data_IF_862988429511
#
_entry.id   IF_862988429511
#
_cell.length_a   1.000
_cell.length_b   1.000
_cell.length_c   1.000
_cell.angle_alpha   90.00
_cell.angle_beta   90.00
_cell.angle_gamma   90.00
#
_symmetry.space_group_name_H-M   'P 1'
#
loop_
_entity.id
_entity.type
_entity.pdbx_description
1 polymer ?
#
# COMPACT_ATOMS: atom_id res chain seq x y z
N UNK A 1 -18.14 -19.92 -60.53
CA UNK A 1 -18.55 -18.58 -59.95
C UNK A 1 -18.89 -18.83 -58.26
N UNK A 2 -19.31 -19.69 -58.20
CA UNK A 2 -20.13 -19.91 -56.30
C UNK A 2 -19.34 -20.84 -55.12
N UNK A 3 -17.68 -21.36 -55.58
CA UNK A 3 -16.98 -21.31 -54.94
C UNK A 3 -15.85 -20.64 -54.48
N UNK A 4 -15.61 -19.34 -54.94
CA UNK A 4 -14.66 -18.53 -54.17
C UNK A 4 -15.36 -17.13 -53.46
N UNK A 5 -16.60 -17.29 -53.80
CA UNK A 5 -17.57 -16.05 -52.68
C UNK A 5 -17.39 -16.94 -51.18
N UNK A 6 -17.51 -18.31 -50.64
CA UNK A 6 -17.35 -18.81 -49.80
C UNK A 6 -16.20 -18.60 -49.23
N UNK A 7 -14.92 -18.58 -50.02
CA UNK A 7 -13.98 -18.89 -49.20
C UNK A 7 -13.81 -17.25 -48.51
N UNK A 8 -13.90 -16.31 -49.60
CA UNK A 8 -14.04 -15.08 -48.65
C UNK A 8 -14.56 -14.52 -47.30
N UNK A 9 -16.07 -15.12 -46.99
CA UNK A 9 -16.68 -15.23 -45.83
C UNK A 9 -16.16 -15.39 -44.65
N UNK A 10 -15.06 -16.84 -44.67
CA UNK A 10 -14.79 -17.41 -43.70
C UNK A 10 -13.53 -16.83 -42.99
N UNK A 11 -12.89 -15.78 -43.98
CA UNK A 11 -11.56 -14.82 -43.41
C UNK A 11 -11.92 -13.83 -42.59
N UNK A 12 -13.76 -13.38 -42.85
CA UNK A 12 -13.91 -12.00 -41.76
C UNK A 12 -13.61 -12.62 -40.73
N UNK A 13 -14.39 -14.18 -39.98
CA UNK A 13 -14.60 -13.90 -38.96
C UNK A 13 -13.35 -14.26 -37.91
N UNK A 14 -12.31 -14.28 -38.36
CA UNK A 14 -10.77 -14.31 -37.73
C UNK A 14 -10.34 -12.91 -37.40
N UNK A 15 -11.02 -11.93 -37.78
CA UNK A 15 -10.95 -10.78 -37.30
C UNK A 15 -11.56 -9.81 -36.88
N UNK A 16 -12.71 -10.21 -36.22
CA UNK A 16 -13.72 -10.24 -34.76
C UNK A 16 -12.73 -10.03 -33.60
N UNK A 17 -11.85 -9.06 -33.76
CA UNK A 17 -11.02 -8.51 -32.65
C UNK A 17 -11.60 -8.89 -31.20
N UNK A 18 -10.66 -9.58 -30.68
CA UNK A 18 -10.15 -9.33 -29.29
C UNK A 18 -10.59 -7.90 -29.17
N UNK A 19 -11.26 -7.54 -28.72
CA UNK A 19 -11.54 -6.54 -27.71
C UNK A 19 -11.01 -6.88 -26.78
N UNK A 20 -9.46 -6.62 -26.71
CA UNK A 20 -8.86 -6.23 -25.43
C UNK A 20 -9.56 -5.14 -24.76
N UNK A 21 -10.74 -5.23 -24.29
CA UNK A 21 -11.15 -4.25 -23.34
C UNK A 21 -9.50 -3.97 -22.68
N UNK A 22 -9.13 -2.63 -22.68
CA UNK A 22 -7.98 -1.91 -21.83
C UNK A 22 -8.34 -2.43 -20.65
N UNK A 23 -7.87 -3.50 -19.95
CA UNK A 23 -7.86 -4.00 -18.45
C UNK A 23 -7.38 -2.76 -17.88
N UNK A 24 -8.19 -2.03 -17.30
CA UNK A 24 -7.46 -0.26 -17.10
C UNK A 24 -6.18 -0.80 -15.96
N UNK A 25 -4.85 -0.37 -16.66
CA UNK A 25 -3.70 -1.09 -16.32
C UNK A 25 -3.69 -0.81 -14.70
N UNK A 26 -3.76 -1.80 -13.49
CA UNK A 26 -3.91 -0.73 -12.55
C UNK A 26 -2.41 -1.05 -11.96
N UNK A 27 -2.06 -0.10 -11.37
CA UNK A 27 -0.65 0.98 -11.21
C UNK A 27 -0.76 0.61 -9.41
N UNK A 28 0.05 0.11 -9.24
CA UNK A 28 0.41 0.48 -7.64
C UNK A 28 1.37 2.22 -7.23
N UNK A 29 0.26 2.34 -6.57
CA UNK A 29 0.63 3.98 -6.01
C UNK A 29 1.56 3.99 -5.06
N UNK A 30 0.91 3.17 -3.86
CA UNK A 30 1.95 3.24 -2.15
C UNK A 30 1.95 1.83 -2.28
N UNK A 31 2.97 1.17 -1.49
CA UNK A 31 3.70 0.15 -0.94
C UNK A 31 4.18 0.33 0.18
N UNK A 32 3.74 -1.10 1.19
CA UNK A 32 4.04 -0.23 2.38
C UNK A 32 4.99 -2.39 2.55
N UNK A 33 6.18 -2.34 3.00
CA UNK A 33 6.48 -3.78 2.88
C UNK A 33 7.17 -4.22 4.16
N UNK A 34 6.81 -5.36 4.93
CA UNK A 34 8.16 -5.21 6.04
C UNK A 34 8.87 -7.01 5.32
N UNK A 35 9.78 -7.12 6.12
CA UNK A 35 10.70 -8.30 5.98
C UNK A 35 10.60 -9.43 6.50
N UNK A 36 9.71 -9.12 7.14
CA UNK A 36 9.46 -10.44 8.17
C UNK A 36 9.53 -10.51 9.48
N UNK A 37 8.52 -11.37 10.80
CA UNK A 37 9.47 -11.22 11.82
C UNK A 37 10.63 -11.68 12.37
N UNK A 38 11.09 -12.73 11.71
CA UNK A 38 12.20 -13.63 11.90
C UNK A 38 13.69 -12.72 11.63
N UNK A 39 13.29 -12.25 10.03
CA UNK A 39 14.58 -10.41 10.06
C UNK A 39 13.96 -9.58 10.61
N UNK A 40 13.33 -9.29 11.40
CA UNK A 40 13.56 -7.94 12.28
C UNK A 40 14.13 -8.27 13.68
N UNK A 41 14.01 -9.44 14.27
CA UNK A 41 14.56 -10.15 14.87
C UNK A 41 15.91 -10.41 14.88
N UNK A 42 16.32 -10.95 13.95
CA UNK A 42 17.50 -11.44 13.25
C UNK A 42 18.64 -9.86 13.34
N UNK A 43 17.91 -8.60 12.87
CA UNK A 43 18.47 -7.47 13.03
C UNK A 43 18.43 -6.57 14.52
N UNK A 44 17.52 -6.93 15.34
CA UNK A 44 17.31 -6.57 16.60
C UNK A 44 18.66 -7.01 17.50
N UNK A 45 18.91 -8.44 17.06
CA UNK A 45 20.17 -9.08 17.96
C UNK A 45 21.18 -8.32 17.62
N UNK A 46 21.73 -8.35 16.25
CA UNK A 46 22.98 -7.97 15.64
C UNK A 46 23.23 -6.76 16.01
N UNK A 47 22.02 -5.40 16.25
CA UNK A 47 22.34 -3.78 16.96
C UNK A 47 22.36 -4.22 18.58
N UNK A 48 21.58 -4.99 18.79
CA UNK A 48 22.02 -5.49 20.14
C UNK A 48 22.99 -5.95 20.38
N UNK A 49 23.74 -6.27 19.62
CA UNK A 49 25.45 -7.02 20.32
C UNK A 49 25.85 -5.76 20.26
N UNK A 50 25.98 -4.84 18.65
CA UNK A 50 26.65 -3.66 18.66
C UNK A 50 26.60 -2.77 19.96
N UNK A 51 25.18 -2.52 20.56
CA UNK A 51 25.06 -1.63 21.36
C UNK A 51 24.94 -1.93 22.72
N UNK A 52 25.91 -2.68 23.18
CA UNK A 52 25.88 -3.39 24.59
C UNK A 52 24.66 -4.08 25.13
N UNK A 53 23.32 -4.05 24.16
CA UNK A 53 21.92 -4.78 24.80
C UNK A 53 21.70 -5.64 24.12
N UNK A 54 22.32 -7.01 24.40
CA UNK A 54 22.21 -8.53 23.97
C UNK A 54 20.75 -8.72 24.06
N UNK A 55 19.67 -8.31 24.95
CA UNK A 55 18.69 -8.48 25.33
C UNK A 55 17.00 -7.61 24.40
N UNK A 56 17.59 -7.09 23.41
CA UNK A 56 16.59 -6.56 23.07
C UNK A 56 15.75 -6.87 21.76
N UNK A 57 15.91 -7.60 21.41
CA UNK A 57 15.12 -8.60 20.43
C UNK A 57 14.33 -9.52 21.64
N UNK A 58 14.51 -10.03 22.85
CA UNK A 58 14.05 -10.93 23.74
C UNK A 58 12.74 -9.88 24.15
N UNK A 59 13.29 -8.68 24.79
CA UNK A 59 12.48 -7.64 24.96
C UNK A 59 10.92 -7.17 24.08
N UNK A 60 10.91 -6.86 22.60
CA UNK A 60 10.21 -7.23 21.91
C UNK A 60 9.31 -8.63 21.80
N UNK A 61 10.06 -9.93 22.04
CA UNK A 61 9.65 -10.60 22.24
C UNK A 61 8.57 -10.99 23.62
N UNK A 62 8.60 -10.42 24.33
CA UNK A 62 8.07 -10.13 25.85
C UNK A 62 7.05 -9.44 25.86
N UNK A 63 7.29 -7.80 24.80
CA UNK A 63 5.91 -7.36 24.75
C UNK A 63 4.85 -8.27 23.46
N UNK A 64 5.29 -8.64 23.44
CA UNK A 64 4.77 -9.63 21.85
C UNK A 64 3.93 -10.47 22.52
N UNK A 65 4.28 -11.37 23.73
CA UNK A 65 3.83 -12.18 24.37
C UNK A 65 2.65 -11.95 25.45
N UNK A 66 2.81 -10.97 26.19
CA UNK A 66 2.22 -10.07 26.79
C UNK A 66 0.77 -9.64 26.33
N UNK A 67 0.97 -8.79 25.31
CA UNK A 67 -0.39 -8.49 24.07
C UNK A 67 -0.87 -9.57 23.78
N UNK A 68 -0.43 -10.78 23.30
CA UNK A 68 -1.33 -11.54 22.27
C UNK A 68 -1.48 -13.07 23.52
N UNK A 69 -1.55 -12.40 24.78
CA UNK A 69 -1.50 -13.20 26.25
C UNK A 69 -1.12 -14.61 25.90
N UNK A 70 0.31 -14.99 25.58
CA UNK A 70 1.05 -16.14 25.62
C UNK A 70 1.19 -16.37 24.10
N UNK A 71 0.36 -16.24 23.58
CA UNK A 71 -0.11 -17.12 22.16
C UNK A 71 0.80 -16.62 20.99
N UNK A 72 1.99 -15.37 21.00
CA UNK A 72 2.44 -15.29 20.19
C UNK A 72 1.80 -15.10 18.97
N UNK A 73 2.83 -15.00 17.37
CA UNK A 73 2.26 -15.04 16.58
C UNK A 73 1.30 -16.28 15.64
N UNK A 74 0.89 -17.00 16.44
CA UNK A 74 0.20 -18.35 16.50
C UNK A 74 -0.48 -17.82 14.62
N UNK A 75 -0.18 -18.85 13.87
CA UNK A 75 -0.93 -18.97 12.63
C UNK A 75 0.15 -18.22 11.63
N UNK A 76 1.24 -17.24 11.90
CA UNK A 76 2.06 -16.38 10.81
C UNK A 76 3.24 -16.99 10.27
N UNK A 77 3.48 -16.69 9.26
CA UNK A 77 4.95 -17.61 9.16
C UNK A 77 5.49 -16.03 8.86
N UNK A 78 6.25 -16.58 9.79
CA UNK A 78 7.69 -15.52 9.98
C UNK A 78 8.41 -15.12 9.49
N UNK A 79 9.15 -16.30 8.31
CA UNK A 79 9.93 -16.40 7.59
C UNK A 79 9.26 -15.36 6.23
N UNK A 80 8.39 -14.99 5.74
CA UNK A 80 8.24 -14.22 4.84
C UNK A 80 7.63 -12.90 4.95
N UNK A 81 7.60 -11.90 3.62
CA UNK A 81 7.56 -10.99 3.77
C UNK A 81 6.47 -10.58 3.68
N UNK A 82 5.47 -9.38 4.54
CA UNK A 82 4.03 -9.15 4.38
C UNK A 82 4.29 -7.64 4.11
N UNK A 83 2.76 -7.17 3.84
CA UNK A 83 3.09 -5.29 3.03
C UNK A 83 1.63 -4.63 3.18
N UNK A 84 1.63 -3.90 2.49
CA UNK A 84 0.17 -2.84 2.05
C UNK A 84 -0.21 -2.19 0.67
N UNK A 85 -0.90 -2.35 0.35
CA UNK A 85 -0.61 -1.72 -1.65
C UNK A 85 -1.70 -1.02 -1.73
N UNK A 86 -1.46 0.29 -2.03
CA UNK A 86 -2.69 0.84 -2.80
C UNK A 86 -2.29 1.16 -3.99
N UNK A 87 -3.42 0.27 -4.67
CA UNK A 87 -3.55 0.75 -6.60
C UNK A 87 -4.63 1.64 -6.88
N UNK A 88 -4.79 1.45 -8.30
CA UNK A 88 -5.47 2.49 -8.80
C UNK A 88 -5.53 2.54 -10.73
N UNK A 89 -6.63 2.56 -10.81
CA UNK A 89 -7.00 2.15 -12.24
C UNK A 89 -7.03 3.79 -12.97
N UNK A 90 -6.79 4.69 -12.35
CA UNK A 90 -6.95 6.31 -12.63
C UNK A 90 -8.56 6.49 -12.43
N UNK A 91 -9.21 5.42 -11.46
CA UNK A 91 -10.88 5.86 -10.92
C UNK A 91 -11.33 5.61 -9.56
N UNK A 92 -10.34 4.17 -9.27
CA UNK A 92 -10.60 3.48 -8.00
C UNK A 92 -9.17 3.44 -7.36
N UNK A 93 -9.19 3.18 -5.85
CA UNK A 93 -8.02 3.35 -4.91
C UNK A 93 -7.98 2.42 -4.41
N UNK A 94 -8.53 0.71 -4.95
CA UNK A 94 -8.05 0.02 -4.06
C UNK A 94 -7.26 -0.37 -3.30
N UNK A 95 -7.32 -0.60 -1.68
CA UNK A 95 -6.15 -1.09 -0.77
C UNK A 95 -6.41 -2.56 -0.13
N UNK A 96 -4.78 -3.26 0.04
CA UNK A 96 -5.09 -4.05 0.07
C UNK A 96 -4.00 -4.54 1.21
N UNK A 97 -4.40 -4.87 2.22
CA UNK A 97 -3.18 -5.46 3.19
C UNK A 97 -2.92 -6.89 3.02
N UNK A 98 -1.72 -7.36 3.30
CA UNK A 98 -1.32 -9.27 3.53
C UNK A 98 -0.22 -9.51 4.41
N UNK A 99 -0.84 -10.36 4.91
CA UNK A 99 -0.02 -11.18 5.60
C UNK A 99 0.35 -12.87 5.54
N UNK A 100 1.60 -13.40 5.29
CA UNK A 100 1.72 -14.78 5.08
C UNK A 100 1.08 -15.67 6.28
N UNK A 101 0.37 -16.64 6.26
CA UNK A 101 -0.22 -17.34 7.01
C UNK A 101 0.30 -18.95 7.16
N UNK A 102 0.52 -19.64 8.02
CA UNK A 102 0.16 -21.02 8.28
C UNK A 102 -0.94 -21.53 8.20
N UNK A 103 -1.75 -20.94 9.19
CA UNK A 103 -3.06 -20.81 9.75
C UNK A 103 -3.70 -19.69 10.10
N UNK A 104 -4.86 -19.70 9.28
CA UNK A 104 -5.19 -18.05 9.57
C UNK A 104 -6.48 -18.40 10.31
N UNK A 105 -6.81 -19.55 10.66
CA UNK A 105 -7.82 -19.44 12.10
C UNK A 105 -6.98 -19.51 13.65
N UNK A 106 -5.76 -19.56 13.41
CA UNK A 106 -4.64 -19.73 14.58
C UNK A 106 -4.82 -18.48 14.71
N UNK A 107 -3.84 -17.23 13.41
CA UNK A 107 -4.02 -15.81 13.70
C UNK A 107 -4.70 -15.14 13.98
N UNK A 108 -6.41 -15.24 13.06
CA UNK A 108 -7.44 -14.63 13.59
C UNK A 108 -7.77 -15.00 15.55
N UNK A 109 -7.64 -16.31 15.72
CA UNK A 109 -7.71 -16.29 17.07
C UNK A 109 -6.42 -15.43 18.22
N UNK A 110 -5.58 -15.13 18.29
CA UNK A 110 -4.68 -14.28 17.93
C UNK A 110 -5.06 -12.83 18.13
N UNK A 111 -5.73 -12.18 16.95
CA UNK A 111 -6.32 -11.31 16.70
C UNK A 111 -7.49 -10.87 17.71
N UNK A 112 -8.59 -11.77 17.88
CA UNK A 112 -9.61 -11.70 18.68
C UNK A 112 -9.14 -11.66 20.35
N UNK A 113 -7.66 -11.93 20.67
CA UNK A 113 -6.76 -11.43 22.11
C UNK A 113 -6.65 -9.85 21.89
N UNK A 114 -6.26 -9.37 20.48
CA UNK A 114 -6.02 -7.98 20.41
C UNK A 114 -7.52 -7.18 20.35
N UNK A 115 -8.96 -7.58 20.53
CA UNK A 115 -9.88 -7.03 20.30
C UNK A 115 -10.55 -7.17 19.03
N UNK A 116 -10.23 -7.52 17.80
CA UNK A 116 -10.31 -7.93 16.81
C UNK A 116 -11.14 -8.91 16.36
N UNK A 117 -12.59 -9.32 16.07
CA UNK A 117 -13.28 -10.27 16.48
C UNK A 117 -13.37 -10.30 15.15
N UNK A 118 -13.67 -11.52 14.60
CA UNK A 118 -14.40 -11.82 13.48
C UNK A 118 -14.72 -12.78 13.51
N UNK A 119 -16.21 -12.07 12.22
CA UNK A 119 -17.37 -13.21 11.69
C UNK A 119 -17.10 -13.52 10.40
N UNK A 120 -17.56 -15.06 10.76
CA UNK A 120 -17.27 -16.03 9.58
C UNK A 120 -18.77 -15.84 8.73
N UNK A 121 -18.17 -15.45 7.31
CA UNK A 121 -19.26 -14.94 6.66
C UNK A 121 -19.55 -16.01 5.12
N UNK A 122 -18.57 -17.48 5.54
CA UNK A 122 -18.75 -18.33 4.42
C UNK A 122 -17.66 -18.43 3.59
N UNK A 123 -17.47 -19.33 2.62
CA UNK A 123 -16.51 -19.34 1.66
C UNK A 123 -14.92 -19.30 2.09
N UNK A 124 -14.79 -19.03 3.01
CA UNK A 124 -13.42 -18.71 4.08
C UNK A 124 -13.38 -17.10 3.59
N UNK A 125 -13.84 -16.51 3.61
CA UNK A 125 -14.30 -14.90 4.04
C UNK A 125 -14.61 -14.72 5.42
N UNK A 126 -13.88 -14.12 6.16
CA UNK A 126 -14.12 -13.37 7.37
C UNK A 126 -14.03 -11.70 7.62
N UNK A 127 -15.36 -11.26 8.32
CA UNK A 127 -15.30 -9.98 8.36
C UNK A 127 -14.79 -9.40 9.86
N UNK A 128 -14.14 -8.32 10.23
CA UNK A 128 -13.60 -7.65 11.20
C UNK A 128 -13.98 -6.07 11.04
N UNK A 129 -14.88 -6.38 12.56
CA UNK A 129 -14.87 -4.65 12.68
C UNK A 129 -14.34 -3.60 13.79
N UNK A 130 -13.78 -2.89 13.21
CA UNK A 130 -12.59 -1.68 13.46
C UNK A 130 -13.78 -0.68 13.94
N UNK A 131 -12.98 0.19 15.00
CA UNK A 131 -13.87 1.51 14.63
C UNK A 131 -13.90 2.54 13.46
N UNK A 132 -15.61 2.44 13.47
CA UNK A 132 -15.87 3.33 11.96
C UNK A 132 -15.80 2.52 10.64
N UNK A 133 -15.50 1.79 10.61
CA UNK A 133 -14.77 0.40 9.23
C UNK A 133 -14.94 -1.00 9.74
N UNK A 134 -15.42 -1.52 8.33
CA UNK A 134 -15.38 -2.88 8.49
C UNK A 134 -14.45 -3.39 7.52
N UNK A 135 -13.35 -4.47 7.79
CA UNK A 135 -12.17 -5.12 6.78
C UNK A 135 -12.66 -6.63 6.41
N UNK A 136 -12.35 -7.11 5.39
CA UNK A 136 -12.70 -8.59 5.11
C UNK A 136 -11.16 -9.25 5.28
N UNK A 137 -11.32 -10.53 5.41
CA UNK A 137 -10.13 -11.52 5.14
C UNK A 137 -10.25 -12.14 5.03
N UNK A 138 -9.57 -12.88 3.59
CA UNK A 138 -9.39 -14.47 2.95
C UNK A 138 -8.19 -14.95 3.02
N UNK A 139 -7.79 -16.20 3.26
CA UNK A 139 -6.78 -16.66 2.59
C UNK A 139 -6.89 -17.01 1.21
N UNK A 140 -5.28 -16.46 0.43
CA UNK A 140 -4.90 -17.18 -0.63
C UNK A 140 -4.04 -17.23 -0.58
N UNK A 141 -3.70 -18.25 -1.11
CA UNK A 141 -2.11 -19.02 -1.58
C UNK A 141 -1.05 -18.54 -0.53
N UNK A 142 -1.43 -19.09 0.91
CA UNK A 142 -0.74 -19.18 1.82
C UNK A 142 -0.48 -17.71 2.30
N UNK A 143 -1.42 -16.49 1.92
CA UNK A 143 -1.51 -15.37 2.66
C UNK A 143 -3.09 -15.01 3.13
N UNK A 144 -2.78 -14.63 3.75
CA UNK A 144 -4.31 -14.02 4.45
C UNK A 144 -4.42 -12.01 4.03
N UNK A 145 -5.24 -12.30 3.19
CA UNK A 145 -5.15 -10.97 2.73
C UNK A 145 -6.47 -10.42 2.75
N UNK A 146 -6.17 -8.86 3.01
CA UNK A 146 -7.29 -7.99 4.17
C UNK A 146 -7.83 -7.11 2.84
N UNK A 147 -9.28 -6.70 3.12
CA UNK A 147 -9.14 -5.39 2.14
C UNK A 147 -10.51 -4.50 2.64
N UNK A 148 -10.96 -3.83 2.37
CA UNK A 148 -12.07 -2.98 2.83
C UNK A 148 -13.81 -3.58 2.38
N UNK A 149 -13.50 -3.87 1.51
CA UNK A 149 -14.58 -4.63 0.60
C UNK A 149 -14.57 -5.92 -0.04
N UNK A 150 -15.66 -7.29 -0.01
CA UNK A 150 -15.64 -8.67 -0.04
C UNK A 150 -15.38 -8.40 -1.48
N UNK A 151 -15.60 -7.77 -2.28
CA UNK A 151 -15.54 -7.36 -3.98
C UNK A 151 -14.15 -7.47 -4.38
N UNK A 152 -13.41 -6.34 -3.46
CA UNK A 152 -12.22 -5.96 -3.59
C UNK A 152 -10.80 -7.56 -3.56
N UNK A 153 -12.01 -8.54 -2.69
CA UNK A 153 -10.94 -10.08 -2.51
C UNK A 153 -10.78 -10.58 -3.92
N UNK A 154 -12.10 -10.56 -4.58
CA UNK A 154 -12.30 -11.10 -5.63
C UNK A 154 -11.42 -10.70 -7.10
N UNK A 155 -11.12 -9.60 -7.02
CA UNK A 155 -10.22 -8.69 -7.84
C UNK A 155 -8.61 -8.19 -7.29
N UNK A 156 -8.12 -9.24 -6.87
CA UNK A 156 -6.68 -9.56 -6.20
C UNK A 156 -5.85 -9.93 -7.46
N UNK A 157 -4.84 -9.00 -7.69
CA UNK A 157 -3.99 -9.71 -8.19
C UNK A 157 -3.02 -11.14 -8.22
N UNK A 158 -3.04 -11.94 -9.02
CA UNK A 158 -2.26 -13.14 -8.84
C UNK A 158 -1.40 -13.24 -7.87
N UNK A 159 0.04 -12.22 -8.04
CA UNK A 159 0.80 -12.82 -7.01
C UNK A 159 0.98 -11.47 -6.10
N UNK A 160 0.59 -11.44 -4.72
CA UNK A 160 0.05 -10.04 -4.07
C UNK A 160 2.29 -9.71 -3.35
N UNK A 161 2.95 -11.10 -3.23
CA UNK A 161 3.97 -10.66 -2.94
C UNK A 161 4.88 -10.02 -3.78
N UNK A 162 4.98 -10.44 -5.19
CA UNK A 162 5.30 -9.72 -6.29
C UNK A 162 5.48 -7.80 -6.17
N UNK A 163 3.77 -7.58 -5.68
CA UNK A 163 3.79 -6.19 -5.44
C UNK A 163 5.02 -5.35 -4.95
N UNK A 164 5.77 -6.07 -3.62
CA UNK A 164 6.62 -5.75 -2.73
C UNK A 164 7.93 -5.12 -3.04
N UNK A 165 8.12 -5.96 -4.77
CA UNK A 165 9.16 -5.63 -5.74
C UNK A 165 10.44 -6.54 -4.92
N UNK A 166 11.49 -5.84 -4.51
CA UNK A 166 12.88 -6.56 -3.90
C UNK A 166 12.80 -5.35 -2.49
N UNK A 167 11.57 -4.21 -1.88
CA UNK A 167 11.87 -3.96 -0.57
C UNK A 167 11.96 -4.46 0.49
N UNK A 168 11.44 -6.13 0.58
CA UNK A 168 11.53 -6.49 2.00
C UNK A 168 13.02 -7.62 1.82
N UNK A 169 13.97 -7.48 0.85
CA UNK A 169 15.11 -7.79 0.60
C UNK A 169 16.18 -7.38 1.52
N UNK A 170 16.08 -5.81 0.97
CA UNK A 170 16.50 -4.35 1.27
C UNK A 170 16.31 -3.72 2.62
N UNK A 171 15.51 -3.61 3.54
CA UNK A 171 14.61 -3.29 4.54
C UNK A 171 13.85 -3.87 5.40
N UNK A 172 13.77 -3.77 6.50
CA UNK A 172 12.96 -4.52 7.52
C UNK A 172 11.77 -4.24 7.38
N UNK A 173 11.33 -2.82 7.33
CA UNK A 173 10.44 -1.93 6.65
C UNK A 173 10.28 -0.93 5.94
N UNK A 174 9.69 -0.94 5.02
CA UNK A 174 9.95 0.54 3.97
C UNK A 174 8.17 0.95 3.44
N UNK A 175 8.65 1.82 2.69
CA UNK A 175 7.42 2.91 2.35
C UNK A 175 7.39 3.10 0.95
N UNK A 176 6.91 2.83 -0.08
CA UNK A 176 7.41 3.53 -1.00
C UNK A 176 6.00 3.80 -2.03
N UNK A 177 5.94 5.46 -2.31
CA UNK A 177 4.73 6.01 -2.88
C UNK A 177 5.50 6.25 -4.58
N UNK A 178 5.08 5.71 -5.35
CA UNK A 178 5.21 5.83 -6.88
C UNK A 178 4.33 7.03 -7.34
N UNK A 179 5.22 8.33 -7.37
CA UNK A 179 4.91 9.53 -7.76
C UNK A 179 4.41 9.86 -9.11
N UNK A 180 5.03 8.94 -9.69
CA UNK A 180 4.80 8.51 -11.41
C UNK A 180 3.04 7.87 -11.65
N UNK A 181 2.55 7.22 -10.86
CA UNK A 181 1.56 6.41 -10.63
C UNK A 181 0.00 7.22 -10.48
N UNK A 182 0.75 8.11 -9.83
CA UNK A 182 -0.66 8.83 -9.58
C UNK A 182 -1.95 9.76 -10.76
N UNK A 183 -2.77 9.45 -10.59
CA UNK A 183 -3.70 10.06 -11.68
C UNK A 183 -3.33 11.50 -12.19
N UNK A 184 -3.26 12.19 -13.45
CA UNK A 184 -3.04 13.61 -13.54
C UNK A 184 -3.80 14.72 -12.83
N UNK A 185 -5.16 14.12 -13.19
CA UNK A 185 -6.37 15.08 -12.22
C UNK A 185 -5.76 15.26 -10.99
N UNK A 186 -5.67 13.75 -10.13
CA UNK A 186 -5.51 14.18 -8.36
C UNK A 186 -4.48 15.08 -8.55
N UNK A 187 -3.03 14.67 -9.39
CA UNK A 187 -1.84 15.73 -8.82
C UNK A 187 -2.02 16.97 -9.51
N UNK A 188 -2.84 17.23 -10.31
CA UNK A 188 -3.32 18.77 -10.57
C UNK A 188 -4.21 19.54 -9.37
N UNK A 189 -5.38 18.73 -9.05
CA UNK A 189 -5.87 19.40 -7.54
C UNK A 189 -5.19 19.01 -6.55
N UNK A 190 -3.82 18.41 -6.35
CA UNK A 190 -2.95 18.34 -4.97
C UNK A 190 -2.14 19.97 -5.26
N UNK A 191 -1.18 19.89 -6.80
CA UNK A 191 -0.94 20.97 -6.81
C UNK A 191 -1.65 22.73 -6.65
N UNK A 192 -3.07 22.11 -7.30
CA UNK A 192 -3.77 23.44 -7.06
C UNK A 192 -4.12 23.83 -5.34
N UNK A 193 -3.93 23.05 -4.61
CA UNK A 193 -4.61 23.21 -3.23
C UNK A 193 -3.58 23.56 -2.40
N UNK A 194 -2.19 23.21 -2.84
CA UNK A 194 -0.91 23.00 -2.33
C UNK A 194 -0.77 24.90 -2.58
N UNK A 195 -1.12 25.19 -3.94
CA UNK A 195 -0.22 27.11 -4.11
C UNK A 195 -2.20 27.86 -3.11
N UNK A 196 -3.16 27.22 -3.43
CA UNK A 196 -3.59 28.35 -2.56
C UNK A 196 -3.40 28.04 -1.26
N UNK A 197 -3.64 26.92 -0.60
CA UNK A 197 -2.91 27.15 1.41
C UNK A 197 -1.86 27.85 1.32
N UNK A 198 -0.59 27.89 0.33
CA UNK A 198 0.37 28.73 0.39
C UNK A 198 0.20 30.14 0.03
N UNK A 199 -1.25 30.72 -0.66
CA UNK A 199 -1.47 31.53 -0.89
C UNK A 199 -2.42 32.59 0.39
N UNK A 200 -3.15 31.88 1.09
CA UNK A 200 -3.84 31.80 1.98
C UNK A 200 -2.53 32.30 3.55
N UNK A 201 -1.65 31.45 3.66
CA UNK A 201 -0.63 31.86 4.22
C UNK A 201 0.27 33.10 3.88
N UNK A 202 0.06 33.91 2.89
CA UNK A 202 1.05 34.89 2.77
C UNK A 202 0.22 35.92 2.74
N UNK A 203 -0.86 36.06 3.87
CA UNK A 203 -1.16 37.58 4.13
C UNK A 203 -0.16 38.07 4.89
N UNK A 204 -0.27 39.87 4.77
CA UNK A 204 0.56 40.44 4.88
C UNK A 204 0.23 40.58 6.87
N UNK A 205 1.52 40.48 7.69
CA UNK A 205 1.18 40.21 8.62
C UNK A 205 0.97 42.13 9.40
N UNK A 206 0.24 42.06 10.37
CA UNK A 206 0.06 43.45 10.82
C UNK A 206 0.86 44.65 11.38
N UNK A 207 2.36 43.99 11.78
CA UNK A 207 3.48 44.77 11.57
C UNK A 207 4.75 44.62 10.45
N UNK A 208 4.32 43.82 9.33
CA UNK A 208 5.03 43.91 8.43
C UNK A 208 5.03 44.74 7.42
N UNK A 209 6.41 45.74 7.00
CA UNK A 209 6.95 46.47 6.12
C UNK A 209 6.26 46.20 4.79
N UNK A 210 6.01 47.06 3.73
CA UNK A 210 5.25 46.65 2.54
C UNK A 210 7.02 45.75 1.58
N UNK A 211 7.98 46.00 2.08
CA UNK A 211 9.78 45.78 1.13
C UNK A 211 9.37 44.31 2.16
N UNK A 212 9.45 43.59 3.19
CA UNK A 212 9.60 42.55 3.98
C UNK A 212 8.42 42.17 3.49
N UNK A 213 7.01 42.26 3.27
CA UNK A 213 6.21 41.09 2.43
C UNK A 213 6.42 41.15 1.19
N UNK A 214 7.36 41.61 0.30
CA UNK A 214 7.16 41.17 -1.36
C UNK A 214 8.45 40.45 -0.91
N UNK A 215 9.59 40.74 -0.13
CA UNK A 215 10.76 39.70 -0.09
C UNK A 215 9.90 38.07 0.00
N UNK A 216 9.25 38.60 1.59
CA UNK A 216 8.88 36.71 1.98
C UNK A 216 7.77 36.23 0.55
N UNK A 217 7.06 36.81 -0.01
CA UNK A 217 6.20 36.68 -0.88
C UNK A 217 6.61 35.92 -2.31
N UNK A 218 7.84 36.78 -2.67
CA UNK A 218 8.94 36.49 -3.62
C UNK A 218 9.96 34.85 -3.35
N UNK A 219 9.93 34.71 -2.06
CA UNK A 219 10.98 34.04 -1.40
C UNK A 219 9.71 32.67 -1.25
N UNK A 220 8.73 32.99 -0.92
CA UNK A 220 7.64 31.60 -0.52
C UNK A 220 7.09 31.07 -1.95
N UNK A 221 6.79 32.19 -3.19
CA UNK A 221 6.42 31.58 -4.47
C UNK A 221 7.28 30.69 -5.24
N UNK A 222 8.79 30.82 -4.62
CA UNK A 222 10.04 30.30 -5.47
C UNK A 222 10.08 28.44 -5.12
N UNK A 223 9.97 29.09 -3.45
CA UNK A 223 9.66 27.34 -2.69
C UNK A 223 8.58 26.66 -3.40
N UNK A 224 7.29 27.55 -3.33
CA UNK A 224 6.16 26.54 -3.73
C UNK A 224 6.28 26.20 -5.15
N UNK A 225 6.85 26.89 -6.34
CA UNK A 225 7.40 26.26 -7.56
C UNK A 225 8.30 25.29 -7.85
N UNK A 226 9.38 25.52 -6.85
CA UNK A 226 9.97 24.00 -6.08
C UNK A 226 9.99 23.51 -6.11
N UNK A 227 8.68 23.15 -4.96
CA UNK A 227 7.62 21.91 -4.37
C UNK A 227 7.23 21.49 -5.77
N UNK A 228 6.21 22.26 -6.73
CA UNK A 228 5.90 21.71 -7.24
C UNK A 228 6.23 21.01 -8.78
N UNK A 229 7.69 21.96 -8.97
CA UNK A 229 8.91 20.82 -9.79
C UNK A 229 8.99 19.34 -9.50
N UNK A 230 9.92 19.28 -8.21
CA UNK A 230 9.79 18.19 -7.63
C UNK A 230 8.59 17.74 -7.66
N UNK A 231 7.46 17.64 -7.33
CA UNK A 231 6.10 16.47 -7.43
C UNK A 231 5.97 16.33 -8.94
N UNK A 232 6.11 17.15 -9.77
CA UNK A 232 6.25 16.48 -11.11
C UNK A 232 6.99 15.52 -11.96
N UNK A 233 8.29 15.86 -11.14
CA UNK A 233 9.38 15.34 -11.88
C UNK A 233 9.90 14.03 -10.94
N UNK A 234 9.90 13.50 -9.88
CA UNK A 234 10.14 12.48 -8.71
C UNK A 234 8.88 11.49 -9.17
N UNK A 235 9.87 10.60 -9.63
CA UNK A 235 9.30 9.18 -10.32
C UNK A 235 8.59 8.19 -9.08
N UNK A 236 9.26 8.15 -7.68
CA UNK A 236 9.45 7.74 -6.47
C UNK A 236 9.75 8.49 -5.68
N UNK A 237 9.03 8.11 -4.12
CA UNK A 237 9.54 8.40 -3.19
C UNK A 237 10.16 7.09 -2.29
N UNK A 238 10.67 6.73 -1.57
CA UNK A 238 11.15 6.07 -0.62
C UNK A 238 11.72 6.26 0.44
N UNK A 239 11.20 5.44 1.63
CA UNK A 239 11.87 5.28 3.21
C UNK A 239 12.06 4.03 3.70
N UNK A 240 13.27 3.74 4.29
CA UNK A 240 13.16 2.47 4.41
C UNK A 240 14.46 2.00 5.76
#
# INVERSE_FOLDING_TARGET
MKKILLSMLAAAILLSGWTVCPAQETKTLLTVAFSGYDELKADLNFIGRLAGNPNLADGVEAVLTIATQGQGLAGLDKSKPWGAVVQTDGTKFPAYGFVPVTDLKALLRVAAKLQLESNDLGEGVFEILIPGNQIFVKEKNGLAVIAQSSDALGSLPGDLAKLLGDLPKKYDLAVRASVKNIPPPLRQQFIEQLRWGAQAGLQQMPDEGGNQYALRTAMAKRTIDQVVTMANELDELLVG
#
